data_IF_342770145672
#
_entry.id   IF_342770145672
#
_cell.length_a   1.000
_cell.length_b   1.000
_cell.length_c   1.000
_cell.angle_alpha   90.00
_cell.angle_beta   90.00
_cell.angle_gamma   90.00
#
_symmetry.space_group_name_H-M   'P 1'
#
loop_
_entity.id
_entity.type
_entity.pdbx_description
1 polymer ?
#
# COMPACT_ATOMS: atom_id res chain seq x y z
N UNK A 1 1.03 -49.71 73.37
CA UNK A 1 2.24 -48.37 73.04
C UNK A 1 2.32 -48.94 71.45
N UNK A 2 1.38 -47.71 71.17
CA UNK A 2 1.31 -47.22 70.21
C UNK A 2 2.18 -46.35 69.49
N UNK A 3 2.58 -46.69 68.00
CA UNK A 3 4.37 -46.02 67.37
C UNK A 3 3.30 -45.11 66.19
N UNK A 4 3.55 -43.78 66.19
CA UNK A 4 3.38 -42.79 65.60
C UNK A 4 4.27 -42.43 64.55
N UNK A 5 3.80 -43.07 63.07
CA UNK A 5 4.63 -42.73 61.91
C UNK A 5 4.67 -40.92 61.26
N UNK A 6 5.92 -40.37 60.98
CA UNK A 6 5.66 -39.34 60.74
C UNK A 6 5.15 -39.09 58.83
N UNK A 7 4.16 -38.25 58.88
CA UNK A 7 4.16 -38.10 57.40
C UNK A 7 4.46 -37.15 56.88
N UNK A 8 5.01 -37.89 55.42
CA UNK A 8 6.18 -36.92 54.51
C UNK A 8 5.45 -36.24 53.63
N UNK A 9 5.37 -34.35 53.82
CA UNK A 9 4.94 -33.43 53.22
C UNK A 9 5.94 -33.54 52.26
N UNK A 10 4.84 -33.79 50.76
CA UNK A 10 5.99 -34.25 49.71
C UNK A 10 5.37 -32.26 48.87
N UNK A 11 6.72 -31.58 48.56
CA UNK A 11 6.56 -30.37 48.34
C UNK A 11 6.17 -30.17 46.56
N UNK A 12 4.97 -30.00 46.02
CA UNK A 12 4.69 -30.26 44.66
C UNK A 12 5.30 -28.41 44.38
N UNK A 13 6.56 -28.30 44.00
CA UNK A 13 7.08 -27.46 42.87
C UNK A 13 6.24 -27.11 41.91
N UNK A 14 5.04 -26.35 41.83
CA UNK A 14 4.48 -26.06 40.52
C UNK A 14 5.44 -24.87 39.70
N UNK A 15 6.13 -25.61 38.42
CA UNK A 15 6.96 -24.65 37.58
C UNK A 15 5.78 -23.96 37.05
N UNK A 16 5.21 -23.07 37.33
CA UNK A 16 4.83 -21.66 36.34
C UNK A 16 5.90 -21.38 35.10
N UNK A 17 5.43 -21.99 34.01
CA UNK A 17 5.93 -21.56 32.55
C UNK A 17 4.94 -20.48 32.29
N UNK A 18 5.75 -19.03 32.26
CA UNK A 18 5.65 -17.82 31.86
C UNK A 18 5.61 -18.39 30.26
N UNK A 19 4.89 -18.37 29.55
CA UNK A 19 4.37 -18.44 27.97
C UNK A 19 4.71 -16.78 27.60
N UNK A 20 5.91 -16.38 27.52
CA UNK A 20 6.64 -15.08 26.65
C UNK A 20 5.77 -15.51 25.06
N UNK A 21 4.51 -14.52 25.43
CA UNK A 21 3.98 -14.11 24.20
C UNK A 21 5.16 -12.74 23.38
N UNK A 22 6.20 -13.86 22.58
CA UNK A 22 6.89 -12.65 21.69
C UNK A 22 6.03 -12.10 20.73
N UNK A 23 5.98 -10.70 20.85
CA UNK A 23 5.11 -9.64 19.91
C UNK A 23 6.26 -9.09 19.15
N UNK A 24 5.85 -9.74 17.95
CA UNK A 24 6.47 -9.53 16.73
C UNK A 24 6.00 -8.20 16.24
N UNK A 25 6.75 -7.44 16.32
CA UNK A 25 6.95 -5.77 15.70
C UNK A 25 6.50 -6.45 14.31
N UNK A 26 5.11 -5.67 14.18
CA UNK A 26 4.60 -5.78 12.43
C UNK A 26 5.17 -5.27 11.89
N UNK A 27 6.02 -5.95 11.21
CA UNK A 27 6.90 -5.52 10.01
C UNK A 27 5.56 -4.89 8.90
N UNK A 28 5.71 -3.54 8.77
CA UNK A 28 4.82 -3.63 7.48
C UNK A 28 5.97 -3.26 6.40
N UNK A 29 6.40 -4.44 6.20
CA UNK A 29 7.18 -4.38 5.06
C UNK A 29 6.16 -4.26 3.45
N UNK A 30 6.03 -2.76 3.02
CA UNK A 30 5.50 -2.26 1.94
C UNK A 30 6.32 -3.36 1.08
N UNK A 31 6.02 -4.42 0.41
CA UNK A 31 6.61 -5.31 -0.50
C UNK A 31 7.10 -4.57 -1.81
N UNK A 32 8.49 -3.68 -1.75
CA UNK A 32 8.95 -3.18 -2.78
C UNK A 32 8.66 -3.85 -4.16
N UNK A 33 8.04 -3.08 -5.41
CA UNK A 33 7.77 -3.96 -6.30
C UNK A 33 8.96 -4.32 -6.65
N UNK A 34 9.42 -5.73 -7.06
CA UNK A 34 10.70 -6.68 -7.65
C UNK A 34 11.15 -5.60 -8.72
N UNK A 35 12.17 -4.74 -8.77
CA UNK A 35 13.13 -3.62 -9.18
C UNK A 35 13.30 -4.92 -10.42
N UNK A 36 12.70 -4.68 -11.51
CA UNK A 36 12.95 -5.29 -13.02
C UNK A 36 14.47 -4.78 -13.35
N UNK A 37 15.11 -6.00 -13.26
CA UNK A 37 16.95 -5.45 -13.73
C UNK A 37 16.98 -4.66 -15.31
N UNK A 38 15.81 -4.65 -15.93
CA UNK A 38 15.69 -3.86 -17.11
C UNK A 38 14.62 -2.60 -17.49
N UNK A 39 14.33 -2.15 -16.07
CA UNK A 39 13.03 -1.02 -16.14
C UNK A 39 13.43 0.38 -16.51
N UNK A 40 13.50 0.81 -17.48
CA UNK A 40 13.33 2.54 -18.08
C UNK A 40 13.22 3.26 -16.61
N UNK A 41 14.79 3.78 -16.59
CA UNK A 41 14.86 5.02 -15.06
C UNK A 41 13.81 5.80 -15.15
N UNK A 42 13.06 6.33 -15.91
CA UNK A 42 12.12 7.38 -16.27
C UNK A 42 10.83 6.52 -15.17
N UNK A 43 10.34 5.41 -15.77
CA UNK A 43 9.39 4.42 -15.49
C UNK A 43 9.58 4.63 -14.06
N UNK A 44 11.04 4.03 -13.49
CA UNK A 44 10.96 3.75 -12.45
C UNK A 44 10.85 5.05 -11.38
N UNK A 45 11.49 6.04 -11.91
CA UNK A 45 11.30 7.63 -10.80
C UNK A 45 9.34 7.65 -11.42
N UNK A 46 9.07 7.14 -11.89
CA UNK A 46 7.67 7.65 -12.67
C UNK A 46 6.95 6.90 -11.43
N UNK A 47 6.58 5.61 -11.43
CA UNK A 47 6.39 4.73 -9.64
C UNK A 47 6.84 5.49 -8.31
N UNK A 48 8.15 5.87 -8.24
CA UNK A 48 8.24 6.42 -6.91
C UNK A 48 7.46 7.54 -6.62
N UNK A 49 7.45 8.59 -7.81
CA UNK A 49 6.80 9.56 -7.61
C UNK A 49 5.08 9.48 -7.57
N UNK A 50 4.78 8.45 -8.75
CA UNK A 50 3.44 7.82 -8.00
C UNK A 50 2.69 7.51 -6.91
N UNK A 51 3.82 6.57 -6.50
CA UNK A 51 3.40 6.23 -4.89
C UNK A 51 3.50 7.00 -4.02
N UNK A 52 4.57 8.87 -4.13
CA UNK A 52 4.80 9.58 -3.15
C UNK A 52 3.19 10.34 -3.43
N UNK A 53 3.11 10.59 -4.40
CA UNK A 53 2.26 11.56 -4.98
C UNK A 53 0.48 11.34 -4.90
N UNK A 54 0.16 9.88 -5.77
CA UNK A 54 -1.29 9.78 -6.42
C UNK A 54 -1.68 8.39 -5.82
N UNK A 55 -0.81 7.81 -5.20
CA UNK A 55 -1.33 6.49 -4.75
C UNK A 55 -2.68 6.25 -3.82
N UNK A 56 -2.51 7.01 -2.75
CA UNK A 56 -2.75 7.72 -2.05
C UNK A 56 -4.51 7.96 -2.22
N UNK A 57 -4.58 7.89 -3.42
CA UNK A 57 -6.07 8.48 -3.75
C UNK A 57 -6.37 7.25 -5.15
N UNK A 58 -5.37 7.11 -5.48
CA UNK A 58 -5.28 6.16 -7.13
C UNK A 58 -4.88 4.36 -7.17
N UNK A 59 -4.63 3.93 -6.03
CA UNK A 59 -3.85 2.78 -5.82
C UNK A 59 -4.85 1.96 -5.90
N UNK A 60 -4.14 0.24 -5.71
CA UNK A 60 -5.77 -0.02 -5.66
C UNK A 60 -6.05 -0.61 -4.37
N UNK A 61 -7.65 -0.74 -4.22
CA UNK A 61 -8.22 -0.34 -3.21
C UNK A 61 -7.51 -2.43 -2.27
N UNK A 62 -7.55 -2.50 -1.37
CA UNK A 62 -7.32 -4.02 -0.77
C UNK A 62 -8.61 -4.22 -0.14
N UNK A 63 -8.45 -5.93 -0.14
CA UNK A 63 -9.58 -6.14 0.29
C UNK A 63 -10.05 -5.92 1.67
N UNK A 64 -11.65 -5.27 2.25
CA UNK A 64 -12.09 -4.51 3.23
C UNK A 64 -12.38 -5.74 4.73
N UNK A 65 -11.39 -5.18 5.72
CA UNK A 65 -10.81 -3.41 5.59
C UNK A 65 -9.78 -3.06 5.33
N UNK A 66 -9.99 -2.04 4.72
CA UNK A 66 -9.02 -1.53 3.95
C UNK A 66 -8.52 0.21 3.79
N UNK A 67 -7.68 0.95 3.91
CA UNK A 67 -7.58 2.18 3.74
C UNK A 67 -8.27 2.69 2.15
N UNK A 68 -9.51 3.82 2.03
CA UNK A 68 -10.24 4.62 1.49
C UNK A 68 -9.02 5.31 0.57
N UNK A 69 -9.49 4.50 -0.65
CA UNK A 69 -8.49 5.17 -2.03
C UNK A 69 -9.82 6.13 -2.91
N UNK A 70 -10.15 7.45 -2.53
CA UNK A 70 -11.05 8.32 -3.19
C UNK A 70 -11.20 8.49 -4.42
N UNK A 71 -9.98 8.61 -4.97
CA UNK A 71 -9.50 8.40 -6.38
C UNK A 71 -10.60 7.46 -7.18
N UNK A 72 -9.78 5.98 -6.70
CA UNK A 72 -10.17 4.88 -7.61
C UNK A 72 -11.63 4.15 -7.12
N UNK A 73 -12.18 4.57 -6.21
CA UNK A 73 -13.58 4.46 -5.66
C UNK A 73 -14.42 5.68 -6.52
N UNK A 74 -14.22 6.67 -6.72
CA UNK A 74 -14.76 7.66 -7.64
C UNK A 74 -14.93 6.63 -9.18
N UNK A 75 -13.69 6.88 -9.74
CA UNK A 75 -13.57 6.23 -11.12
C UNK A 75 -14.26 4.75 -11.30
N UNK A 76 -14.03 4.16 -9.87
CA UNK A 76 -15.23 2.74 -9.63
C UNK A 76 -16.59 3.06 -10.12
N UNK A 77 -17.16 3.83 -9.40
CA UNK A 77 -18.33 4.62 -9.47
C UNK A 77 -18.57 5.03 -10.60
N UNK A 78 -17.84 5.80 -11.50
CA UNK A 78 -18.21 6.62 -12.56
C UNK A 78 -18.02 5.35 -13.95
N UNK A 79 -17.20 4.33 -14.17
CA UNK A 79 -17.01 3.24 -15.12
C UNK A 79 -17.63 2.20 -15.00
N UNK A 80 -18.28 1.78 -13.69
CA UNK A 80 -19.21 0.69 -13.19
C UNK A 80 -18.84 -0.26 -13.69
N UNK A 81 -17.23 -0.38 -13.80
CA UNK A 81 -16.56 -2.19 -13.94
C UNK A 81 -16.03 -2.07 -15.51
N UNK A 82 -16.67 -1.27 -16.44
CA UNK A 82 -16.04 -1.17 -17.91
C UNK A 82 -14.93 -0.92 -18.09
N UNK A 83 -14.02 -0.44 -16.72
CA UNK A 83 -12.88 -0.05 -17.18
C UNK A 83 -12.07 0.05 -15.77
N UNK A 84 -10.93 -0.51 -15.13
CA UNK A 84 -10.07 -0.72 -14.23
C UNK A 84 -9.97 0.52 -13.42
N UNK A 85 -10.28 0.91 -12.66
CA UNK A 85 -10.88 1.88 -11.01
C UNK A 85 -9.32 2.22 -10.71
N UNK A 86 -8.64 1.58 -10.74
CA UNK A 86 -6.88 1.57 -10.08
C UNK A 86 -6.25 1.78 -11.66
N UNK A 87 -5.51 3.48 -11.22
CA UNK A 87 -4.93 3.84 -12.34
C UNK A 87 -3.59 2.55 -13.16
N UNK A 88 -2.95 1.90 -12.39
CA UNK A 88 -1.97 1.20 -12.48
C UNK A 88 -2.50 -0.46 -13.12
N UNK A 89 -4.20 -0.45 -13.32
CA UNK A 89 -4.48 -1.80 -14.16
C UNK A 89 -5.06 -1.18 -15.39
N UNK A 90 -4.77 0.28 -15.51
CA UNK A 90 -5.50 0.72 -17.11
C UNK A 90 -4.68 0.41 -17.71
N UNK A 91 -4.87 0.12 -18.54
CA UNK A 91 -4.13 0.32 -20.05
C UNK A 91 -4.25 1.22 -21.45
N UNK A 92 -5.37 2.19 -21.11
CA UNK A 92 -5.85 3.02 -22.00
C UNK A 92 -5.24 4.35 -21.52
N UNK A 93 -4.26 4.32 -20.79
CA UNK A 93 -3.72 5.73 -20.41
C UNK A 93 -2.33 6.18 -21.10
N UNK A 94 -2.73 7.41 -21.87
CA UNK A 94 -1.47 8.23 -22.19
C UNK A 94 -0.62 9.13 -21.79
N UNK A 95 0.32 9.19 -22.32
CA UNK A 95 1.07 10.32 -21.46
C UNK A 95 0.39 11.84 -20.87
N UNK A 96 -0.80 12.42 -22.58
CA UNK A 96 -1.27 13.43 -22.45
C UNK A 96 -1.99 13.48 -21.92
N UNK A 97 -2.84 12.63 -21.54
CA UNK A 97 -3.71 12.41 -20.63
C UNK A 97 -3.48 12.15 -19.17
N UNK A 98 -2.60 11.82 -19.04
CA UNK A 98 -1.84 11.59 -17.32
C UNK A 98 -2.56 13.43 -17.20
N UNK A 99 -0.99 13.65 -18.24
CA UNK A 99 -0.77 15.64 -18.06
C UNK A 99 -2.08 16.00 -17.71
N UNK A 100 -3.05 16.11 -18.58
CA UNK A 100 -4.34 16.53 -18.54
C UNK A 100 -4.79 17.12 -17.59
N UNK A 101 -5.54 15.99 -16.59
CA UNK A 101 -6.16 15.21 -15.67
C UNK A 101 -5.00 15.99 -13.90
N UNK A 102 -3.52 15.69 -14.34
CA UNK A 102 -2.79 16.65 -13.02
C UNK A 102 -3.07 18.23 -13.16
N UNK A 103 -2.91 18.34 -14.42
CA UNK A 103 -2.73 19.87 -14.56
C UNK A 103 -4.47 20.44 -14.51
N UNK A 104 -5.41 19.83 -15.03
CA UNK A 104 -6.55 20.56 -14.47
C UNK A 104 -7.40 20.30 -13.47
N UNK A 105 -7.37 18.82 -12.88
CA UNK A 105 -8.23 18.43 -11.33
C UNK A 105 -9.20 17.50 -12.58
N UNK A 106 -9.96 17.51 -11.98
CA UNK A 106 -11.07 16.72 -12.32
C UNK A 106 -12.59 15.98 -11.11
N UNK A 107 -13.47 16.95 -11.03
CA UNK A 107 -14.44 16.67 -9.27
C UNK A 107 -13.61 16.70 -8.28
N UNK A 108 -13.29 15.73 -7.51
CA UNK A 108 -12.57 15.77 -6.55
C UNK A 108 -11.31 16.00 -6.58
N UNK A 109 -10.70 15.08 -7.43
CA UNK A 109 -9.15 15.37 -7.62
C UNK A 109 -8.99 17.17 -8.03
N UNK A 110 -7.80 17.83 -7.29
CA UNK A 110 -7.28 18.90 -7.27
C UNK A 110 -6.40 18.93 -8.56
N UNK A 111 -5.99 19.73 -9.26
CA UNK A 111 -4.92 20.45 -9.93
C UNK A 111 -3.99 20.30 -9.29
N UNK A 112 -2.75 19.82 -9.52
CA UNK A 112 -1.24 20.37 -9.36
C UNK A 112 -0.48 21.51 -9.77
N UNK A 113 0.54 22.05 -9.36
CA UNK A 113 1.29 22.97 -9.80
C UNK A 113 2.40 22.74 -10.05
N UNK A 114 3.22 23.09 -10.38
CA UNK A 114 4.70 23.14 -11.26
C UNK A 114 5.29 22.52 -9.91
N UNK A 115 4.92 23.55 -9.13
CA UNK A 115 5.90 23.64 -7.56
C UNK A 115 4.85 22.54 -6.65
N UNK A 116 3.97 21.80 -7.17
CA UNK A 116 3.72 20.91 -6.36
C UNK A 116 3.86 19.49 -6.63
N UNK A 117 4.21 19.19 -8.07
CA UNK A 117 3.89 18.08 -9.04
C UNK A 117 5.36 19.00 -10.06
N UNK A 118 6.39 18.46 -10.21
CA UNK A 118 7.29 19.33 -11.43
C UNK A 118 7.00 18.78 -12.85
N UNK A 119 7.49 19.33 -13.55
CA UNK A 119 6.87 18.72 -15.24
C UNK A 119 7.90 17.69 -15.51
N UNK A 120 9.02 17.63 -14.60
CA UNK A 120 9.98 16.48 -14.96
C UNK A 120 9.14 14.91 -13.93
N UNK A 121 8.26 15.43 -12.60
CA UNK A 121 8.11 14.33 -11.85
C UNK A 121 6.41 14.07 -12.77
N UNK A 122 5.92 14.92 -13.37
CA UNK A 122 4.91 14.45 -14.00
C UNK A 122 5.06 13.54 -15.34
N UNK A 123 6.39 13.93 -16.09
CA UNK A 123 6.83 13.03 -17.57
C UNK A 123 7.17 11.58 -16.77
N UNK A 124 8.06 11.40 -15.55
CA UNK A 124 8.20 10.66 -15.18
C UNK A 124 6.11 9.63 -14.96
N UNK A 125 5.80 10.17 -14.52
CA UNK A 125 4.48 9.33 -13.73
C UNK A 125 3.77 9.18 -15.23
N UNK A 126 3.44 10.19 -15.85
CA UNK A 126 2.97 9.64 -16.93
C UNK A 126 3.38 8.32 -17.90
N UNK A 127 5.18 8.52 -17.99
CA UNK A 127 5.81 7.17 -18.57
C UNK A 127 5.20 5.93 -17.61
N UNK A 128 5.47 6.04 -16.58
CA UNK A 128 4.76 4.78 -15.32
C UNK A 128 3.62 4.02 -15.87
N UNK A 129 2.59 5.30 -16.09
CA UNK A 129 1.14 5.09 -16.11
C UNK A 129 1.07 4.52 -17.74
N UNK A 130 1.70 5.01 -18.54
CA UNK A 130 1.16 4.64 -20.06
C UNK A 130 2.17 3.55 -20.38
N UNK A 131 3.03 2.55 -19.85
CA UNK A 131 4.27 1.58 -19.95
C UNK A 131 3.59 0.55 -20.24
N UNK A 132 2.19 0.18 -19.98
CA UNK A 132 1.03 -1.13 -20.07
C UNK A 132 0.68 -1.29 -21.17
#
# INVERSE_FOLDING_TARGET
>A
MKAVAPAVIACSLMFSATVGVAQQPASWTISAPKAQANADPLVMRGQEAYQARCAACHGRMAASPGPRMPGTEALQTRYKGQKPAALEDRSDLTPELVRFFVRKGSGIMPFFRKTEVSDRELDAIAAYLSHR
#
